data_IF_243859854964
#
_entry.id   IF_243859854964
#
_cell.length_a   1.000
_cell.length_b   1.000
_cell.length_c   1.000
_cell.angle_alpha   90.00
_cell.angle_beta   90.00
_cell.angle_gamma   90.00
#
_symmetry.space_group_name_H-M   'P 1'
#
loop_
_entity.id
_entity.type
_entity.pdbx_description
1 polymer ?
#
# COMPACT_ATOMS: atom_id res chain seq x y z
N UNK A 1 -14.12 1.95 -9.37
CA UNK A 1 -14.03 2.27 -8.00
C UNK A 1 -12.52 2.50 -7.95
N UNK A 2 -11.83 3.59 -7.26
CA UNK A 2 -10.36 3.78 -6.94
C UNK A 2 -9.97 3.55 -5.48
N UNK A 3 -8.84 2.91 -5.26
CA UNK A 3 -8.32 2.23 -4.17
C UNK A 3 -7.04 2.91 -3.93
N UNK A 4 -5.96 3.34 -3.07
CA UNK A 4 -4.75 3.75 -2.44
C UNK A 4 -4.63 2.43 -2.01
N UNK A 5 -3.31 1.46 -2.62
CA UNK A 5 -2.79 0.24 -2.36
C UNK A 5 -1.91 0.37 -1.48
N UNK A 6 -1.93 0.73 -0.23
CA UNK A 6 -0.64 0.59 0.88
C UNK A 6 0.12 -0.94 0.88
N UNK A 7 0.99 -0.63 0.66
CA UNK A 7 2.47 -1.75 0.81
C UNK A 7 2.34 -2.78 1.52
N UNK A 8 1.56 -2.68 2.91
CA UNK A 8 1.30 -3.81 3.74
C UNK A 8 0.30 -4.95 3.09
N UNK A 9 -0.82 -4.18 2.19
CA UNK A 9 -1.78 -5.32 1.24
C UNK A 9 -0.84 -5.73 0.19
N UNK A 10 0.01 -4.89 -0.24
CA UNK A 10 0.81 -5.23 -1.62
C UNK A 10 1.83 -6.90 -1.40
N UNK A 11 1.94 -6.65 -0.13
CA UNK A 11 2.66 -7.70 0.27
C UNK A 11 2.61 -8.69 0.53
N UNK A 12 0.79 -8.52 0.98
CA UNK A 12 -0.10 -10.14 1.33
C UNK A 12 -0.53 -10.65 0.27
N UNK A 13 -0.43 -9.97 -0.98
CA UNK A 13 -0.62 -10.06 -2.27
C UNK A 13 0.15 -11.04 -2.86
N UNK A 14 1.36 -11.93 -2.22
CA UNK A 14 2.40 -12.71 -2.53
C UNK A 14 2.97 -13.76 -1.52
N UNK A 15 2.89 -13.06 -0.17
CA UNK A 15 3.52 -13.57 0.64
C UNK A 15 2.25 -13.84 1.74
N UNK A 16 2.69 -15.05 3.03
CA UNK A 16 1.40 -15.26 3.85
C UNK A 16 1.30 -14.28 4.75
N UNK A 17 0.65 -13.37 4.84
CA UNK A 17 0.92 -12.18 6.00
C UNK A 17 -0.84 -12.63 6.42
N UNK A 18 -1.19 -11.91 7.75
CA UNK A 18 -2.31 -11.55 8.48
C UNK A 18 -3.45 -10.38 7.58
N UNK A 19 -4.45 -10.96 7.43
CA UNK A 19 -5.35 -10.70 6.24
C UNK A 19 -4.73 -11.27 4.90
N UNK A 20 -4.20 -11.66 4.45
CA UNK A 20 -3.77 -12.16 2.88
C UNK A 20 -4.72 -12.68 2.20
N UNK A 21 -5.69 -13.05 2.53
CA UNK A 21 -7.24 -13.77 1.69
C UNK A 21 -7.64 -12.64 1.63
N UNK A 22 -7.53 -11.04 2.72
CA UNK A 22 -8.74 -10.32 1.84
C UNK A 22 -8.38 -9.22 0.87
N UNK A 23 -6.85 -9.59 0.97
CA UNK A 23 -5.42 -8.25 0.11
C UNK A 23 -6.10 -9.44 -0.58
N UNK A 24 -6.06 -10.38 -1.33
CA UNK A 24 -6.29 -11.34 -2.19
C UNK A 24 -7.07 -11.25 -3.20
N UNK A 25 -8.20 -11.05 -2.54
CA UNK A 25 -9.76 -10.47 -3.13
C UNK A 25 -9.76 -9.22 -3.77
N UNK A 26 -8.53 -8.40 -3.17
CA UNK A 26 -8.37 -7.01 -3.97
C UNK A 26 -7.96 -6.80 -5.09
N UNK A 27 -7.01 -7.71 -4.44
CA UNK A 27 -5.70 -8.13 -6.00
C UNK A 27 -6.79 -8.75 -7.48
N UNK A 28 -7.75 -9.57 -6.36
CA UNK A 28 -8.01 -10.40 -8.01
C UNK A 28 -9.10 -8.91 -8.78
N UNK A 29 -9.92 -8.10 -7.78
CA UNK A 29 -10.60 -7.21 -8.35
C UNK A 29 -9.78 -5.61 -9.10
N UNK A 30 -8.51 -5.78 -8.96
CA UNK A 30 -8.16 -5.29 -9.62
C UNK A 30 -7.31 -5.56 -11.25
N UNK A 31 -6.88 -6.94 -10.91
CA UNK A 31 -6.81 -7.76 -12.34
C UNK A 31 -7.88 -8.00 -13.14
N UNK A 32 -9.26 -7.74 -13.10
CA UNK A 32 -10.03 -8.04 -13.86
C UNK A 32 -10.55 -6.73 -14.00
N UNK A 33 -10.11 -6.11 -13.27
CA UNK A 33 -10.19 -4.39 -13.99
C UNK A 33 -11.57 -3.14 -13.65
N UNK A 34 -12.43 -4.01 -12.18
CA UNK A 34 -13.63 -3.77 -11.39
C UNK A 34 -12.68 -2.28 -10.79
N UNK A 35 -11.45 -2.63 -10.43
CA UNK A 35 -11.25 -1.41 -9.13
C UNK A 35 -9.77 -0.58 -10.16
N UNK A 36 -9.60 0.73 -9.70
CA UNK A 36 -8.40 0.90 -10.35
C UNK A 36 -7.13 1.08 -8.57
N UNK A 37 -6.42 0.74 -8.69
CA UNK A 37 -5.03 1.15 -7.49
C UNK A 37 -4.40 1.92 -7.69
N UNK A 38 -4.14 2.59 -7.04
CA UNK A 38 -3.78 4.08 -7.17
C UNK A 38 -2.43 4.08 -6.38
N UNK A 39 -1.18 3.97 -6.67
CA UNK A 39 0.10 4.09 -5.78
C UNK A 39 1.25 5.38 -5.55
N UNK A 40 1.68 6.00 -4.96
CA UNK A 40 2.90 6.93 -5.19
C UNK A 40 3.50 6.30 -5.26
N UNK A 41 4.77 6.94 -6.14
CA UNK A 41 6.14 6.43 -6.51
C UNK A 41 6.60 5.22 -5.32
N UNK A 42 6.78 6.05 -4.15
CA UNK A 42 7.35 5.83 -2.76
C UNK A 42 7.12 4.31 -2.52
N UNK A 43 5.91 3.81 -2.57
CA UNK A 43 5.30 2.29 -2.56
C UNK A 43 6.59 1.04 -3.11
N UNK A 44 7.01 1.42 -4.40
CA UNK A 44 8.03 0.19 -4.96
C UNK A 44 9.42 0.26 -3.97
N UNK A 45 9.62 1.12 -3.55
CA UNK A 45 10.65 1.73 -2.57
C UNK A 45 10.81 0.63 -1.31
N UNK A 46 9.51 1.03 -0.68
CA UNK A 46 8.77 0.58 0.45
C UNK A 46 9.10 -1.16 0.00
N UNK A 47 7.88 -1.34 -1.11
CA UNK A 47 7.86 -3.09 -1.09
C UNK A 47 8.93 -3.56 -1.07
N UNK A 48 9.62 -3.44 -1.93
CA UNK A 48 11.62 -3.36 -2.37
C UNK A 48 12.15 -4.00 -1.14
N UNK A 49 11.92 -2.64 -0.13
CA UNK A 49 12.63 -2.68 1.29
C UNK A 49 11.68 -3.83 2.34
N UNK A 50 10.61 -4.15 2.21
CA UNK A 50 9.88 -5.16 2.66
C UNK A 50 10.65 -6.54 2.27
N UNK A 51 10.60 -7.03 1.00
CA UNK A 51 11.08 -7.86 0.39
C UNK A 51 12.73 -7.81 1.21
N UNK A 52 13.72 -7.33 1.18
CA UNK A 52 14.79 -7.25 1.41
C UNK A 52 14.77 -7.48 2.96
N UNK A 53 14.52 -7.06 3.76
CA UNK A 53 13.89 -7.45 5.27
C UNK A 53 13.46 -9.25 5.40
N UNK A 54 12.55 -9.47 4.57
CA UNK A 54 12.49 -11.20 4.36
C UNK A 54 13.33 -11.87 4.35
N UNK A 55 14.40 -11.58 2.98
CA UNK A 55 15.63 -12.13 2.76
C UNK A 55 16.51 -11.97 3.96
N UNK A 56 16.88 -10.92 4.76
CA UNK A 56 17.83 -10.90 5.74
C UNK A 56 17.69 -11.78 6.54
N UNK A 57 15.92 -11.75 7.15
CA UNK A 57 16.06 -12.73 8.00
C UNK A 57 15.65 -14.40 7.52
N UNK A 58 15.85 -14.33 5.96
CA UNK A 58 16.21 -15.79 6.40
C UNK A 58 14.65 -16.58 5.46
N UNK A 59 13.58 -15.70 5.69
CA UNK A 59 12.31 -15.82 5.15
C UNK A 59 11.95 -16.03 3.63
N UNK A 60 12.79 -15.67 2.84
CA UNK A 60 12.60 -15.64 1.75
C UNK A 60 13.77 -15.73 1.15
N UNK A 61 14.05 -16.41 -0.13
CA UNK A 61 14.78 -16.51 -1.03
C UNK A 61 15.18 -15.79 -2.09
N UNK A 62 16.42 -15.03 -2.16
CA UNK A 62 16.89 -13.92 -3.09
C UNK A 62 16.16 -14.02 -4.24
N UNK A 63 15.88 -15.23 -4.73
CA UNK A 63 15.68 -15.24 -6.00
C UNK A 63 14.16 -15.40 -6.31
N UNK A 64 13.60 -16.17 -5.38
CA UNK A 64 12.50 -16.09 -5.29
C UNK A 64 11.86 -14.25 -4.93
N UNK A 65 12.40 -13.24 -4.18
CA UNK A 65 12.44 -11.96 -3.66
C UNK A 65 12.47 -11.04 -5.01
N UNK A 66 13.17 -11.41 -5.99
CA UNK A 66 13.32 -10.50 -7.07
C UNK A 66 12.63 -11.04 -7.77
N UNK A 67 12.08 -12.02 -8.22
CA UNK A 67 10.87 -12.66 -9.09
C UNK A 67 9.64 -12.03 -8.21
N UNK A 68 9.74 -12.05 -7.77
CA UNK A 68 8.11 -10.96 -6.82
C UNK A 68 8.21 -9.53 -6.62
N UNK A 69 9.31 -9.41 -6.89
CA UNK A 69 9.67 -7.73 -7.14
C UNK A 69 9.00 -7.00 -8.37
N UNK A 70 9.65 -8.12 -9.47
CA UNK A 70 9.55 -7.86 -11.13
C UNK A 70 8.01 -8.25 -10.97
N UNK A 71 7.58 -9.11 -10.95
CA UNK A 71 6.23 -9.24 -10.94
C UNK A 71 5.12 -7.81 -10.23
N UNK A 72 5.65 -7.61 -9.66
CA UNK A 72 4.99 -6.51 -8.96
C UNK A 72 4.78 -5.23 -9.35
N UNK A 73 5.89 -4.59 -10.38
CA UNK A 73 6.34 -3.64 -10.93
C UNK A 73 5.35 -3.94 -12.85
N UNK A 74 4.69 -5.25 -12.75
CA UNK A 74 4.12 -5.44 -13.72
C UNK A 74 2.71 -5.40 -13.55
N UNK A 75 2.32 -5.43 -12.13
CA UNK A 75 0.95 -5.66 -11.69
C UNK A 75 0.41 -4.38 -12.06
N UNK A 76 -0.97 -4.25 -12.37
CA UNK A 76 -2.18 -3.16 -12.86
C UNK A 76 -2.01 -2.17 -12.05
N UNK A 77 -1.34 -1.21 -11.50
CA UNK A 77 -0.78 -0.36 -10.36
C UNK A 77 -0.59 1.01 -11.39
N UNK A 78 -1.42 1.91 -10.88
CA UNK A 78 -1.16 3.55 -11.58
C UNK A 78 -0.68 4.48 -10.69
N UNK A 79 0.72 4.62 -10.86
CA UNK A 79 1.44 5.95 -9.98
C UNK A 79 0.72 7.14 -10.30
N UNK A 80 0.75 8.02 -8.84
CA UNK A 80 0.40 9.13 -8.28
C UNK A 80 1.41 9.61 -7.97
N UNK A 81 1.42 11.49 -8.55
CA UNK A 81 2.22 12.48 -8.05
C UNK A 81 2.04 12.54 -6.64
N UNK A 82 2.95 12.76 -5.46
CA UNK A 82 3.31 13.04 -4.48
C UNK A 82 3.03 14.67 -4.37
N UNK A 83 2.01 15.50 -3.31
CA UNK A 83 2.57 17.00 -3.39
C UNK A 83 3.63 17.25 -2.37
N UNK A 84 4.33 17.45 -2.90
CA UNK A 84 6.15 17.31 -1.91
C UNK A 84 5.47 18.86 -1.17
N UNK A 85 4.91 19.61 -1.73
CA UNK A 85 4.90 21.35 -0.59
C UNK A 85 3.56 21.10 0.47
N UNK A 86 2.99 20.22 0.53
CA UNK A 86 1.70 20.03 1.90
C UNK A 86 2.08 19.12 2.80
N UNK A 87 3.18 17.90 1.90
CA UNK A 87 3.60 16.33 2.63
C UNK A 87 3.89 16.70 3.87
N UNK A 88 4.48 17.31 4.15
CA UNK A 88 4.98 17.59 6.16
C UNK A 88 3.43 18.01 6.99
N UNK A 89 2.64 19.09 6.36
CA UNK A 89 1.53 19.16 7.31
C UNK A 89 0.91 18.25 7.19
N UNK A 90 0.64 17.50 5.80
CA UNK A 90 -0.03 16.42 5.94
C UNK A 90 0.10 15.20 7.12
N UNK A 91 1.46 15.23 7.05
CA UNK A 91 2.01 13.70 8.02
C UNK A 91 1.78 14.56 9.18
N UNK A 92 2.02 15.54 9.72
CA UNK A 92 1.55 16.55 11.44
C UNK A 92 0.61 16.28 11.41
N UNK A 93 -0.34 16.51 10.54
CA UNK A 93 -1.94 16.69 10.82
C UNK A 93 -2.71 15.02 10.95
N UNK A 94 -2.16 14.17 10.40
CA UNK A 94 -2.82 12.96 10.53
C UNK A 94 -2.05 11.78 11.48
N UNK A 95 -0.54 12.59 11.95
CA UNK A 95 -0.03 12.05 13.48
C UNK A 95 0.82 10.77 12.69
N UNK A 96 1.38 11.01 11.35
CA UNK A 96 2.05 10.07 10.82
C UNK A 96 3.42 10.36 10.52
N UNK A 97 3.73 9.14 9.70
CA UNK A 97 5.18 9.65 9.12
C UNK A 97 5.28 10.50 7.60
N UNK A 98 5.84 10.90 7.49
CA UNK A 98 5.93 11.54 5.77
C UNK A 98 5.50 10.36 4.88
N UNK A 99 5.76 9.12 4.97
CA UNK A 99 5.90 8.28 3.85
C UNK A 99 4.66 7.90 3.41
N UNK A 100 4.05 7.51 5.32
CA UNK A 100 2.15 7.00 5.46
C UNK A 100 1.72 8.62 4.67
N UNK A 101 2.00 9.23 4.73
CA UNK A 101 1.18 10.73 4.44
C UNK A 101 0.90 11.14 3.21
N UNK A 102 2.30 10.19 2.00
CA UNK A 102 1.93 10.44 0.99
C UNK A 102 0.54 9.46 0.19
N UNK A 103 0.29 7.97 1.34
CA UNK A 103 -0.63 7.46 0.97
C UNK A 103 -1.82 8.21 1.06
N UNK A 104 -1.81 9.06 1.89
CA UNK A 104 -3.04 10.14 2.39
C UNK A 104 -3.56 10.93 2.03
N UNK A 105 -2.30 11.63 1.18
CA UNK A 105 -2.98 12.49 -0.05
C UNK A 105 -3.82 11.70 -0.99
N UNK A 106 -2.95 10.92 -1.96
CA UNK A 106 -3.16 10.09 -2.70
C UNK A 106 -4.92 9.87 -2.47
N UNK A 107 -5.51 8.98 -1.32
CA UNK A 107 -6.58 9.16 -0.95
C UNK A 107 -7.43 10.16 -1.31
N UNK A 108 -7.14 10.94 -0.23
CA UNK A 108 -7.80 12.35 -0.58
C UNK A 108 -7.75 13.33 -1.78
N UNK A 109 -6.68 13.11 -2.40
CA UNK A 109 -6.65 13.96 -3.75
C UNK A 109 -7.53 13.25 -4.55
N UNK A 110 -7.74 11.71 -4.85
CA UNK A 110 -8.06 11.29 -5.89
C UNK A 110 -10.03 10.58 -5.43
N UNK A 111 -10.38 11.09 -4.28
CA UNK A 111 -11.59 10.49 -3.60
C UNK A 111 -11.57 9.10 -3.72
N UNK A 112 -10.86 8.11 -2.97
CA UNK A 112 -10.21 6.84 -3.10
C UNK A 112 -10.54 6.32 -2.28
N UNK A 113 -10.36 4.85 -1.76
CA UNK A 113 -10.21 4.37 -0.04
C UNK A 113 -9.02 3.93 -0.39
N UNK A 114 -8.51 4.27 0.63
CA UNK A 114 -6.92 3.27 1.42
C UNK A 114 -6.99 2.27 1.84
N UNK A 115 -7.02 1.13 0.93
CA UNK A 115 -6.85 -0.38 1.37
C UNK A 115 -5.09 -0.23 2.32
N UNK A 116 -5.44 -0.72 3.31
CA UNK A 116 -4.12 -1.17 4.14
C UNK A 116 -4.63 -2.39 5.46
N UNK A 117 -3.10 -2.63 5.58
CA UNK A 117 -3.56 -4.30 6.88
C UNK A 117 -3.05 -3.18 7.87
N UNK A 118 -2.55 -1.99 8.42
CA UNK A 118 -2.46 -1.16 9.29
C UNK A 118 -3.81 -1.37 10.34
N UNK A 119 -3.61 -0.98 11.31
CA UNK A 119 -4.50 -1.38 12.67
C UNK A 119 -5.19 0.31 12.64
N UNK A 120 -6.66 -0.22 12.84
CA UNK A 120 -7.23 0.71 12.58
C UNK A 120 -7.53 1.75 13.54
N UNK A 121 -7.02 1.31 14.85
CA UNK A 121 -6.66 2.48 16.07
C UNK A 121 -5.64 3.35 15.86
N UNK A 122 -4.81 2.60 14.65
CA UNK A 122 -3.46 3.90 14.48
C UNK A 122 -4.19 5.28 13.74
N UNK A 123 -3.36 6.51 14.84
CA UNK A 123 -3.96 7.77 14.48
C UNK A 123 -4.40 8.04 13.59
N UNK A 124 -3.67 7.88 12.00
CA UNK A 124 -4.10 8.14 10.73
C UNK A 124 -5.10 8.23 10.00
N UNK A 125 -4.75 6.31 10.60
CA UNK A 125 -6.39 5.34 9.74
C UNK A 125 -7.51 5.63 10.52
N UNK A 126 -7.41 6.23 11.60
CA UNK A 126 -8.61 6.52 12.83
C UNK A 126 -9.36 8.00 12.14
N UNK A 127 -8.57 9.00 11.31
CA UNK A 127 -8.84 10.05 11.00
C UNK A 127 -9.26 9.88 9.86
N UNK A 128 -8.84 9.31 8.88
CA UNK A 128 -9.33 8.77 7.34
C UNK A 128 -10.63 7.91 7.70
N UNK A 129 -11.45 7.69 8.54
CA UNK A 129 -12.43 7.28 9.24
C UNK A 129 -12.55 6.29 8.08
N UNK A 130 -14.26 6.92 7.57
CA UNK A 130 -14.56 5.90 6.36
C UNK A 130 -14.10 5.63 4.49
N UNK A 131 -12.61 6.49 5.16
CA UNK A 131 -12.12 6.34 3.36
C UNK A 131 -10.82 4.95 3.88
N UNK A 132 -10.75 4.83 4.68
CA UNK A 132 -9.72 3.84 5.36
C UNK A 132 -10.07 2.25 5.25
N UNK A 133 -10.00 1.24 4.54
CA UNK A 133 -10.62 -0.38 4.38
C UNK A 133 -9.34 -0.99 4.96
N UNK A 134 -9.49 -1.44 6.52
CA UNK A 134 -8.84 -2.55 6.86
C UNK A 134 -8.78 -3.77 6.34
N UNK A 135 -7.52 -4.38 6.08
CA UNK A 135 -7.67 -6.16 5.60
C UNK A 135 -7.72 -6.70 6.76
N UNK A 136 -8.08 -7.88 7.19
CA UNK A 136 -8.12 -8.79 8.28
C UNK A 136 -8.42 -10.46 8.04
#
# INVERSE_FOLDING_TARGET
MRIVLDTSVAVAWYLDEVGCESARRWQEECLVGRVEALVPSLHFLEFGNVLRTYVRRRELARGLAEAIYELHLDAPLTVVETERESLLRTALEYETTVYDAAYVQATLAHDALLVTAERATAPWIAKLGRRAVVVR
#
